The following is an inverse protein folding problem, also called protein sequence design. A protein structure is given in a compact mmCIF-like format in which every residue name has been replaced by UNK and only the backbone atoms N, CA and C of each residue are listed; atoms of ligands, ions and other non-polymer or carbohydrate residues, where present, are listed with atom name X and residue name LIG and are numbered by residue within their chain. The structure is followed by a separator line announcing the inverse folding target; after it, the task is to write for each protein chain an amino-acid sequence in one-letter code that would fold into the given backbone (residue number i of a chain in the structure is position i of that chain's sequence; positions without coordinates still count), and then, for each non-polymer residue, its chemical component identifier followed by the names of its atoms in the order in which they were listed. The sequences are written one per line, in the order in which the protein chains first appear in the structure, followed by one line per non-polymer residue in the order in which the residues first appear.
data_IF_452679989055
#
_entry.id   IF_452679989055
#
_cell.length_a   1.000
_cell.length_b   1.000
_cell.length_c   1.000
_cell.angle_alpha   90.00
_cell.angle_beta   90.00
_cell.angle_gamma   90.00
#
_symmetry.space_group_name_H-M   'P 1'
#
loop_
_entity.id
_entity.type
_entity.pdbx_description
1 polymer ?
#
# COMPACT_ATOMS: atom_id res chain seq x y z
N UNK A 1 16.09 4.02 -6.22
CA UNK A 1 15.15 4.99 -6.08
C UNK A 1 13.93 5.01 -5.96
N UNK A 2 13.07 5.56 -4.94
CA UNK A 2 11.74 5.23 -4.80
C UNK A 2 10.65 6.78 -5.44
N UNK A 3 9.93 6.77 -6.43
CA UNK A 3 9.19 7.68 -7.16
C UNK A 3 7.80 7.12 -6.39
N UNK A 4 7.27 8.41 -6.24
CA UNK A 4 5.82 8.71 -5.57
C UNK A 4 4.72 9.55 -6.14
N UNK A 5 4.57 8.52 -7.68
CA UNK A 5 3.26 8.53 -8.55
C UNK A 5 1.91 7.80 -7.59
N UNK A 6 1.26 8.91 -7.60
CA UNK A 6 -0.25 8.68 -6.85
C UNK A 6 -1.66 8.46 -7.30
N UNK A 7 -1.36 8.83 -8.56
CA UNK A 7 -2.21 8.86 -9.89
C UNK A 7 -1.80 8.96 -11.30
N UNK A 8 -2.41 8.33 -12.47
CA UNK A 8 -1.87 8.04 -13.98
C UNK A 8 -1.64 9.38 -14.37
N UNK A 9 -2.41 10.55 -14.25
CA UNK A 9 -2.37 12.13 -14.59
C UNK A 9 -0.80 12.66 -13.83
N UNK A 10 -0.16 12.02 -13.68
CA UNK A 10 0.95 12.57 -12.83
C UNK A 10 2.37 12.26 -13.51
N UNK A 11 2.14 10.95 -14.17
CA UNK A 11 2.60 10.47 -15.63
C UNK A 11 2.98 11.34 -16.54
N UNK A 12 3.58 12.47 -16.34
CA UNK A 12 3.40 13.46 -17.70
C UNK A 12 4.57 12.86 -18.57
N UNK A 13 4.67 13.93 -20.11
CA UNK A 13 5.71 13.51 -20.70
C UNK A 13 6.90 14.30 -20.23
N UNK A 14 6.93 14.77 -18.89
CA UNK A 14 7.98 15.42 -18.54
C UNK A 14 8.53 14.70 -17.56
N UNK A 15 7.88 14.28 -17.06
CA UNK A 15 7.69 12.74 -15.94
C UNK A 15 8.30 11.64 -16.61
N UNK A 16 8.20 11.42 -17.58
CA UNK A 16 8.26 10.06 -18.35
C UNK A 16 9.87 10.29 -19.22
N UNK A 17 10.14 11.34 -19.41
CA UNK A 17 11.32 11.88 -19.81
C UNK A 17 12.35 11.65 -18.40
N UNK A 18 11.94 12.04 -17.14
CA UNK A 18 13.13 12.37 -16.20
C UNK A 18 13.24 11.20 -15.40
N UNK A 19 11.94 9.98 -16.01
CA UNK A 19 12.42 8.26 -15.65
C UNK A 19 13.74 7.56 -16.50
N UNK A 20 13.00 7.85 -17.99
CA UNK A 20 14.12 7.59 -18.64
C UNK A 20 15.69 8.13 -18.71
N UNK A 21 15.81 9.36 -18.34
CA UNK A 21 17.15 10.01 -17.96
C UNK A 21 17.62 9.01 -16.89
N UNK A 22 16.93 8.60 -15.59
CA UNK A 22 17.32 8.37 -14.50
C UNK A 22 17.77 6.87 -15.10
N UNK A 23 16.60 6.00 -15.38
CA UNK A 23 16.92 4.88 -15.94
C UNK A 23 18.40 4.55 -16.97
N UNK A 24 18.50 5.62 -17.64
CA UNK A 24 19.89 5.12 -18.38
C UNK A 24 21.11 5.53 -17.95
N UNK A 25 21.02 6.23 -16.73
CA UNK A 25 22.58 6.38 -16.06
C UNK A 25 22.14 5.45 -15.09
N UNK A 26 21.47 4.55 -15.14
CA UNK A 26 21.92 3.05 -14.49
C UNK A 26 20.91 2.98 -13.19
N UNK A 27 20.22 3.88 -12.82
CA UNK A 27 19.03 3.51 -11.39
C UNK A 27 17.68 2.85 -11.75
N UNK A 28 17.59 2.11 -10.79
CA UNK A 28 16.86 1.13 -10.42
C UNK A 28 15.92 1.80 -9.57
N UNK A 29 14.26 2.12 -10.79
CA UNK A 29 13.05 2.57 -9.98
C UNK A 29 12.38 1.67 -9.82
N UNK A 30 11.50 2.27 -8.52
CA UNK A 30 10.74 1.23 -7.86
C UNK A 30 9.12 2.82 -7.49
N UNK A 31 7.72 2.34 -7.47
CA UNK A 31 7.19 2.90 -7.20
C UNK A 31 6.35 2.84 -6.11
N UNK A 32 6.24 4.23 -4.77
CA UNK A 32 5.14 3.55 -3.86
C UNK A 32 4.25 4.96 -4.02
N UNK A 33 3.02 4.46 -3.67
CA UNK A 33 2.00 5.66 -3.25
C UNK A 33 0.86 5.74 -1.97
N UNK A 34 0.79 6.51 -1.57
CA UNK A 34 -0.85 6.41 -0.52
C UNK A 34 -1.96 5.86 -1.53
N UNK A 35 -2.49 5.25 -0.52
CA UNK A 35 -4.11 5.41 -0.62
C UNK A 35 -5.03 6.18 -0.34
N UNK A 36 -5.58 7.60 -1.19
CA UNK A 36 -6.05 8.81 -0.89
C UNK A 36 -7.37 8.78 -1.51
N UNK A 37 -8.31 9.40 -0.63
CA UNK A 37 -9.56 9.06 -0.51
C UNK A 37 -9.88 10.46 -1.78
N UNK A 38 -10.70 10.35 -3.20
CA UNK A 38 -11.39 11.27 -3.78
C UNK A 38 -10.05 10.89 -4.84
N UNK A 39 -8.71 10.54 -4.67
CA UNK A 39 -7.61 10.66 -5.71
C UNK A 39 -7.27 9.36 -6.63
N UNK A 40 -6.99 8.10 -5.66
CA UNK A 40 -6.64 7.33 -6.35
C UNK A 40 -7.59 5.49 -5.39
N UNK A 41 -8.50 6.07 -4.83
CA UNK A 41 -9.60 5.10 -4.15
C UNK A 41 -10.52 4.68 -4.91
N UNK A 42 -9.98 4.44 -5.97
CA UNK A 42 -10.55 3.48 -7.26
C UNK A 42 -10.37 2.47 -7.44
N UNK A 43 -10.27 1.20 -7.98
CA UNK A 43 -9.88 -0.24 -8.63
C UNK A 43 -9.21 0.21 -9.34
N UNK A 44 -10.00 0.75 -10.73
CA UNK A 44 -9.75 0.81 -11.69
C UNK A 44 -8.49 2.23 -12.20
N UNK A 45 -8.52 3.27 -11.41
CA UNK A 45 -7.43 4.16 -11.38
C UNK A 45 -6.30 3.77 -10.80
N UNK A 46 -6.51 2.90 -9.68
CA UNK A 46 -5.14 2.45 -8.93
C UNK A 46 -4.47 1.19 -9.85
N UNK A 47 -5.42 0.55 -10.89
CA UNK A 47 -4.78 -0.47 -11.65
C UNK A 47 -4.13 0.17 -12.81
N UNK A 48 -4.91 1.69 -13.51
CA UNK A 48 -4.39 1.83 -14.51
C UNK A 48 -2.91 3.08 -13.57
N UNK A 49 -2.82 2.83 -12.22
CA UNK A 49 -1.83 3.38 -12.15
C UNK A 49 -0.29 2.48 -12.05
N UNK A 50 -0.70 1.18 -11.60
CA UNK A 50 0.18 0.22 -11.45
C UNK A 50 0.63 -0.50 -12.95
N UNK A 51 -0.07 -0.35 -14.18
CA UNK A 51 0.04 -0.56 -14.95
C UNK A 51 0.72 0.29 -16.19
N UNK A 52 0.44 1.82 -15.77
CA UNK A 52 1.96 2.95 -16.05
C UNK A 52 2.66 2.74 -15.81
N UNK A 53 2.73 2.41 -14.46
CA UNK A 53 4.29 2.44 -13.86
C UNK A 53 4.61 1.32 -13.89
N UNK A 54 4.32 -0.21 -13.93
CA UNK A 54 5.05 -1.23 -14.66
C UNK A 54 5.39 -1.06 -16.07
N UNK A 55 4.50 -0.17 -17.17
CA UNK A 55 5.23 -0.02 -18.65
C UNK A 55 6.73 0.53 -18.01
N UNK A 56 6.09 1.83 -17.52
CA UNK A 56 7.66 2.56 -17.53
C UNK A 56 8.55 2.10 -17.06
N UNK A 57 8.97 1.12 -16.72
CA UNK A 57 10.09 -0.11 -16.14
C UNK A 57 10.12 0.89 -14.77
N UNK A 58 9.00 0.55 -13.63
CA UNK A 58 8.56 1.39 -12.36
C UNK A 58 8.17 0.43 -11.79
N UNK A 59 8.33 -0.91 -11.11
CA UNK A 59 7.24 -1.59 -10.39
C UNK A 59 6.48 -1.22 -9.47
N UNK A 60 5.54 -1.27 -9.59
CA UNK A 60 4.77 -0.89 -7.98
C UNK A 60 5.82 -2.04 -6.86
N UNK A 61 5.40 -0.68 -5.51
CA UNK A 61 6.43 -1.30 -4.21
C UNK A 61 5.16 -1.29 -2.87
N UNK A 62 4.73 -0.12 -2.85
CA UNK A 62 3.81 -0.01 -1.81
C UNK A 62 2.46 0.37 -1.84
N UNK A 63 1.38 0.25 -1.62
CA UNK A 63 0.24 1.20 -1.26
C UNK A 63 0.46 1.77 -0.20
N UNK A 64 0.51 3.09 0.71
CA UNK A 64 0.72 2.66 1.87
C UNK A 64 -0.73 3.19 2.38
N UNK A 65 -1.37 2.62 2.96
CA UNK A 65 -2.42 3.49 4.16
C UNK A 65 -1.97 4.85 4.99
N UNK A 66 -2.95 5.57 4.69
CA UNK A 66 -3.05 7.21 5.47
C UNK A 66 -2.56 7.28 6.45
N UNK A 67 -1.61 7.90 6.89
CA UNK A 67 -1.12 7.90 8.53
C UNK A 67 -1.86 8.98 9.33
N UNK A 68 -1.69 8.57 10.59
CA UNK A 68 -2.38 9.38 11.56
C UNK A 68 -2.35 10.39 12.06
N UNK A 69 -2.15 11.86 10.94
CA UNK A 69 -1.78 13.05 11.13
C UNK A 69 -2.62 13.99 11.30
N UNK A 70 -2.62 15.23 12.05
CA UNK A 70 -3.54 16.18 11.96
C UNK A 70 -3.60 16.58 10.67
N UNK A 71 -5.37 16.55 10.57
CA UNK A 71 -5.96 17.00 8.91
C UNK A 71 -6.13 16.03 8.10
N UNK A 72 -5.47 14.81 8.00
CA UNK A 72 -5.70 13.61 7.67
C UNK A 72 -6.70 12.91 7.35
N UNK A 73 -7.90 12.67 8.05
CA UNK A 73 -9.00 11.86 8.00
C UNK A 73 -9.87 12.30 7.34
N UNK A 74 -10.31 13.49 6.35
CA UNK A 74 -11.26 13.17 5.47
C UNK A 74 -10.43 12.70 4.05
N UNK A 75 -9.07 12.91 3.75
CA UNK A 75 -8.39 11.56 2.88
C UNK A 75 -7.79 10.62 3.17
N UNK A 76 -8.51 9.87 3.91
CA UNK A 76 -8.08 8.62 4.45
C UNK A 76 -9.17 7.42 4.07
N UNK A 77 -9.00 6.40 3.55
CA UNK A 77 -9.65 5.58 3.78
C UNK A 77 -9.75 3.96 4.60
N UNK A 78 -11.03 3.88 5.15
CA UNK A 78 -10.67 2.88 6.17
C UNK A 78 -10.57 1.49 5.44
N UNK A 79 -9.30 0.97 6.67
CA UNK A 79 -8.20 -0.17 6.13
C UNK A 79 -8.96 -1.40 5.25
N UNK A 80 -10.31 -1.69 5.65
CA UNK A 80 -10.60 -2.49 4.97
C UNK A 80 -11.27 -2.32 3.68
N UNK A 81 -12.10 -1.46 3.41
CA UNK A 81 -11.92 -0.44 2.13
C UNK A 81 -11.01 -0.47 1.29
N UNK A 82 -9.81 -0.14 2.15
CA UNK A 82 -8.55 0.09 1.46
C UNK A 82 -7.75 -1.05 0.44
N UNK A 83 -8.10 -2.41 1.57
CA UNK A 83 -7.90 -3.54 1.07
C UNK A 83 -8.12 -4.44 0.31
N UNK A 84 -9.65 -3.95 -0.14
CA UNK A 84 -10.76 -4.31 -1.35
C UNK A 84 -10.15 -3.56 -2.45
N UNK A 85 -10.11 -2.56 -1.90
CA UNK A 85 -9.19 -1.57 -3.41
C UNK A 85 -8.33 -1.87 -4.10
N UNK A 86 -7.09 -2.43 -2.93
CA UNK A 86 -6.30 -2.87 -3.41
C UNK A 86 -6.04 -4.15 -4.67
N UNK A 87 -7.13 -4.79 -3.65
CA UNK A 87 -7.18 -6.47 -4.31
C UNK A 87 -7.68 -6.08 -5.82
N UNK A 88 -9.07 -5.49 -5.50
CA UNK A 88 -9.44 -5.70 -6.89
C UNK A 88 -8.66 -4.79 -8.00
N UNK A 89 -7.85 -4.07 -7.71
CA UNK A 89 -7.10 -3.11 -8.56
C UNK A 89 -5.70 -3.95 -9.47
N UNK A 90 -5.21 -5.15 -7.97
CA UNK A 90 -4.33 -6.33 -8.52
C UNK A 90 -5.18 -6.86 -9.90
N UNK A 91 -6.51 -7.55 -9.39
CA UNK A 91 -7.20 -8.64 -9.96
C UNK A 91 -6.66 -8.38 -11.44
N UNK A 92 -6.84 -7.17 -11.92
CA UNK A 92 -7.01 -6.23 -13.43
C UNK A 92 -5.32 -6.11 -13.81
N UNK A 93 -4.64 -6.27 -13.55
CA UNK A 93 -3.45 -6.34 -13.94
C UNK A 93 -2.48 -7.30 -14.25
N UNK A 94 -1.08 -7.09 -14.85
CA UNK A 94 -0.29 -8.72 -15.11
C UNK A 94 0.43 -8.76 -14.01
N UNK A 95 0.98 -10.03 -13.45
CA UNK A 95 2.02 -10.14 -12.55
C UNK A 95 3.10 -9.04 -12.12
N UNK A 96 3.93 -8.57 -13.06
CA UNK A 96 4.60 -7.56 -12.63
C UNK A 96 4.06 -6.44 -12.25
N UNK A 97 3.15 -5.91 -12.62
CA UNK A 97 1.88 -4.83 -12.59
C UNK A 97 1.50 -5.33 -10.40
N UNK A 98 1.02 -6.17 -10.43
CA UNK A 98 0.62 -6.72 -9.01
C UNK A 98 1.54 -6.70 -7.98
N UNK A 99 2.93 -6.68 -8.27
CA UNK A 99 3.69 -6.90 -7.00
C UNK A 99 3.80 -5.86 -6.14
N UNK A 100 3.04 -4.66 -5.39
CA UNK A 100 2.68 -3.90 -4.58
C UNK A 100 2.05 -4.47 -3.43
N UNK A 101 2.57 -3.98 -1.96
CA UNK A 101 1.85 -4.70 -1.31
C UNK A 101 1.07 -3.51 -0.64
N UNK A 102 -0.14 -3.68 -0.07
CA UNK A 102 -0.76 -2.71 0.69
C UNK A 102 -0.43 -2.67 2.49
N UNK A 103 0.36 -1.74 2.55
CA UNK A 103 1.07 -1.29 3.86
C UNK A 103 0.45 -0.39 4.48
N UNK A 104 1.15 -0.45 6.00
CA UNK A 104 0.75 0.96 6.88
C UNK A 104 2.15 1.59 7.60
N UNK A 105 2.69 2.64 7.51
CA UNK A 105 3.28 3.01 8.63
C UNK A 105 2.56 3.03 10.20
N UNK A 106 3.65 2.15 11.45
CA UNK A 106 2.96 2.47 12.43
C UNK A 106 4.21 2.98 13.85
N UNK A 107 3.75 3.41 14.84
CA UNK A 107 4.81 3.32 15.66
C UNK A 107 6.12 1.81 15.90
N UNK A 108 5.15 0.82 15.67
CA UNK A 108 5.58 -0.68 16.26
C UNK A 108 6.39 -1.34 15.41
N UNK A 109 6.01 -0.43 13.66
CA UNK A 109 6.71 -0.93 13.27
C UNK A 109 6.21 -0.47 11.15
N UNK A 110 6.28 -1.28 10.31
CA UNK A 110 5.98 -1.49 9.12
C UNK A 110 4.91 -2.77 8.85
N UNK A 111 3.98 -2.44 8.96
CA UNK A 111 2.71 -4.10 8.67
C UNK A 111 2.42 -3.63 7.19
N UNK A 112 1.97 -5.20 7.01
CA UNK A 112 1.41 -5.62 5.78
C UNK A 112 -0.18 -5.61 5.86
N UNK A 113 -1.17 -4.96 5.34
CA UNK A 113 -1.92 -6.36 5.65
C UNK A 113 -2.62 -6.66 4.17
N UNK A 114 -2.17 -8.53 5.14
CA UNK A 114 -2.03 -9.70 4.45
C UNK A 114 -3.45 -10.16 3.64
N UNK A 115 -4.68 -10.05 4.30
CA UNK A 115 -6.08 -10.72 3.68
C UNK A 115 -7.07 -10.15 5.09
N UNK A 116 -8.06 -10.72 4.51
CA UNK A 116 -9.26 -10.37 5.08
C UNK A 116 -10.14 -11.60 5.42
N UNK A 117 -10.75 -11.89 5.55
CA UNK A 117 -11.95 -12.96 6.00
C UNK A 117 -13.50 -12.18 6.11
N UNK A 118 -14.72 -13.06 6.52
CA UNK A 118 -16.02 -12.41 7.23
C UNK A 118 -15.55 -11.76 8.16
N UNK A 119 -15.06 -12.39 9.20
CA UNK A 119 -14.92 -11.88 10.93
C UNK A 119 -13.41 -11.08 11.37
N UNK A 120 -12.09 -11.90 9.87
CA UNK A 120 -10.48 -11.30 10.86
C UNK A 120 -10.46 -10.46 9.07
N UNK A 121 -8.89 -9.89 9.95
CA UNK A 121 -8.30 -9.28 9.21
C UNK A 121 -6.81 -9.94 9.84
N UNK A 122 -6.13 -9.68 8.64
CA UNK A 122 -4.88 -10.42 9.00
C UNK A 122 -3.65 -9.23 8.77
N UNK A 123 -2.86 -9.12 9.51
CA UNK A 123 -1.78 -8.06 9.72
C UNK A 123 -0.10 -9.24 9.71
N UNK A 124 0.66 -8.71 8.93
CA UNK A 124 2.02 -8.91 9.25
C UNK A 124 3.24 -7.76 9.16
N UNK A 125 3.86 -8.06 10.19
CA UNK A 125 5.04 -7.23 10.66
C UNK A 125 6.20 -7.36 9.17
N UNK A 126 5.98 -6.51 8.25
CA UNK A 126 6.85 -6.08 7.20
C UNK A 126 8.90 -5.86 8.24
N UNK A 127 8.70 -4.63 8.92
CA UNK A 127 9.90 -4.36 9.71
C UNK A 127 9.16 -3.92 10.63
N UNK A 128 9.96 -4.69 11.85
CA UNK A 128 8.88 -4.20 13.45
C UNK A 128 10.05 -3.17 14.04
N UNK A 129 9.69 -2.75 15.07
CA UNK A 129 10.98 -1.44 15.63
C UNK A 129 11.68 -2.35 16.76
N UNK A 130 10.54 -3.83 17.67
CA UNK A 130 11.48 -4.75 18.07
C UNK A 130 12.05 -5.21 17.54
N UNK A 131 13.42 -6.28 17.48
CA UNK A 131 13.77 -7.72 16.94
C UNK A 131 12.60 -8.68 17.50
N UNK A 132 11.94 -8.98 18.61
CA UNK A 132 11.13 -10.08 18.65
C UNK A 132 9.90 -9.90 18.10
N UNK A 133 9.43 -8.75 17.59
CA UNK A 133 8.36 -8.48 16.48
C UNK A 133 8.79 -8.76 14.98
N UNK A 134 9.70 -8.96 14.88
CA UNK A 134 9.83 -9.13 13.17
C UNK A 134 9.49 -10.28 12.57
N UNK A 135 8.82 -10.27 11.53
CA UNK A 135 8.09 -11.04 10.98
C UNK A 135 6.70 -11.33 11.36
N UNK A 136 6.82 -11.17 12.55
CA UNK A 136 5.20 -11.78 14.00
C UNK A 136 3.91 -11.15 13.00
N UNK A 137 2.89 -12.58 12.39
CA UNK A 137 2.25 -12.28 12.19
C UNK A 137 0.92 -12.23 13.05
N UNK A 138 -0.44 -11.36 13.11
CA UNK A 138 -1.61 -11.18 14.35
C UNK A 138 -2.90 -11.46 13.22
N UNK A 139 -3.73 -11.51 13.97
CA UNK A 139 -5.14 -11.67 13.51
C UNK A 139 -5.80 -10.96 14.28
N UNK A 140 -6.70 -9.70 14.22
CA UNK A 140 -7.52 -8.64 14.41
C UNK A 140 -8.90 -9.50 14.21
N UNK A 141 -10.25 -8.85 15.12
CA UNK A 141 -11.54 -9.14 14.86
C UNK A 141 -11.58 -7.92 13.67
N UNK A 142 -12.54 -7.70 12.66
CA UNK A 142 -12.78 -6.52 11.59
C UNK A 142 -13.81 -5.47 12.34
N UNK A 143 -13.24 -4.25 12.11
CA UNK A 143 -13.72 -2.97 12.08
C UNK A 143 -14.01 -2.38 11.06
N UNK A 144 -15.11 -2.42 10.56
CA UNK A 144 -15.31 -1.13 9.26
C UNK A 144 -14.89 -0.37 9.30
N UNK A 145 -15.04 0.60 10.19
CA UNK A 145 -14.39 2.21 10.93
C UNK A 145 -13.38 2.26 10.75
N UNK A 146 -12.24 1.13 11.21
CA UNK A 146 -10.76 1.23 11.53
C UNK A 146 -10.01 2.35 9.91
N UNK A 147 -9.58 3.58 10.85
CA UNK A 147 -8.94 4.15 9.37
C UNK A 147 -7.23 3.39 9.82
N UNK A 148 -6.95 3.37 11.06
CA UNK A 148 -5.39 2.78 11.44
C UNK A 148 -5.90 1.67 12.60
N UNK A 149 -4.11 1.24 12.76
CA UNK A 149 -4.45 -0.14 12.89
C UNK A 149 -5.07 -0.01 14.58
N UNK A 150 -4.68 1.19 15.75
CA UNK A 150 -5.09 1.59 16.80
C UNK A 150 -6.36 1.27 17.24
N UNK A 151 -7.66 1.49 15.95
CA UNK A 151 -9.06 1.78 16.06
C UNK A 151 -9.33 0.12 15.95
N UNK A 152 -8.56 -0.56 15.93
CA UNK A 152 -8.86 -2.51 16.31
C UNK A 152 -8.14 -2.64 17.77
N UNK A 153 -9.40 -3.26 18.09
CA UNK A 153 -9.30 -3.49 19.51
C UNK A 153 -8.21 -4.49 20.22
N UNK A 154 -8.55 -5.81 19.85
CA UNK A 154 -7.52 -6.97 20.15
C UNK A 154 -7.00 -7.72 18.96
N UNK A 155 -5.19 -8.23 19.37
CA UNK A 155 -5.15 -9.07 18.53
C UNK A 155 -5.79 -10.82 19.13
N UNK A 156 -6.35 -11.53 18.63
CA UNK A 156 -7.53 -12.64 18.51
C UNK A 156 -6.54 -13.78 18.59
N UNK A 157 -5.24 -14.04 18.01
CA UNK A 157 -4.36 -14.64 17.47
C UNK A 157 -2.83 -13.94 17.19
N UNK A 158 -1.79 -14.98 17.46
CA UNK A 158 -0.90 -14.16 16.60
C UNK A 158 0.56 -15.30 16.45
N UNK A 159 1.21 -15.13 15.32
CA UNK A 159 2.63 -16.05 15.36
C UNK A 159 3.93 -15.37 15.23
N UNK A 160 4.72 -15.73 16.27
CA UNK A 160 5.93 -15.14 15.82
C UNK A 160 6.93 -16.20 15.64
N UNK A 161 8.51 -15.81 14.95
CA UNK A 161 9.11 -16.74 13.97
C UNK A 161 10.43 -17.21 14.97
#
# INVERSE_FOLDING_TARGET
MVAHFTHPREFTSQAARAVEMLQSAGAILINQCPLIRGVNDRPETLAELFQTMAFAGIPPYYVFQCRPAVGNKPYSVPIEEGYEIFEAAKARVSGLAKRARYVMSHHSGKIEVVGKTREFMFFKYHRAAREEDSGRFFIMRRNHRAYWLDDYDQIVDDYIL
#
